data_IF_747070424281
#
_entry.id   IF_747070424281
#
_cell.length_a   1.000
_cell.length_b   1.000
_cell.length_c   1.000
_cell.angle_alpha   90.00
_cell.angle_beta   90.00
_cell.angle_gamma   90.00
#
_symmetry.space_group_name_H-M   'P 1'
#
loop_
_entity.id
_entity.type
_entity.pdbx_description
1 polymer ?
#
# COMPACT_ATOMS: atom_id res chain seq x y z
N UNK A 1 -25.71 9.23 -20.17
CA UNK A 1 -24.47 9.19 -20.23
C UNK A 1 -23.80 7.87 -19.90
N UNK A 2 -22.96 6.99 -19.86
CA UNK A 2 -22.08 6.14 -19.34
C UNK A 2 -22.11 6.41 -18.06
N UNK A 3 -22.26 5.49 -17.39
CA UNK A 3 -22.25 4.82 -15.56
C UNK A 3 -19.87 3.90 -15.56
N UNK A 4 -19.61 5.09 -14.97
CA UNK A 4 -17.99 4.42 -15.30
C UNK A 4 -17.56 3.69 -13.53
N UNK A 5 -16.58 2.74 -13.43
CA UNK A 5 -15.79 3.09 -12.04
C UNK A 5 -14.48 2.62 -12.43
N UNK A 6 -13.75 2.93 -11.37
CA UNK A 6 -12.23 2.90 -11.38
C UNK A 6 -11.94 1.94 -10.70
N UNK A 7 -10.90 0.72 -11.34
CA UNK A 7 -9.92 -0.18 -9.90
C UNK A 7 -8.70 0.37 -10.13
N UNK A 8 -8.24 0.20 -8.93
CA UNK A 8 -6.78 0.72 -8.32
C UNK A 8 -6.09 -0.39 -7.68
N UNK A 9 -4.85 -0.44 -8.17
CA UNK A 9 -4.23 -1.71 -7.29
C UNK A 9 -3.12 -1.10 -6.75
N UNK A 10 -2.55 -0.81 -5.74
CA UNK A 10 -1.20 -0.11 -5.74
C UNK A 10 -0.39 -0.50 -4.99
N UNK A 11 0.36 -1.91 -5.93
CA UNK A 11 1.17 -2.22 -5.77
C UNK A 11 3.02 -2.36 -4.68
N UNK A 12 3.78 -3.22 -4.62
CA UNK A 12 5.38 -2.53 -4.10
C UNK A 12 5.69 -2.26 -5.80
N UNK A 13 5.95 -2.23 -6.63
CA UNK A 13 6.49 -2.05 -7.78
C UNK A 13 5.55 -0.93 -9.09
N UNK A 14 4.44 -1.22 -8.66
CA UNK A 14 3.52 0.14 -9.68
C UNK A 14 2.26 0.25 -9.09
N UNK A 15 1.77 1.81 -9.42
CA UNK A 15 0.33 1.27 -9.42
C UNK A 15 -0.57 1.03 -10.90
N UNK A 16 -1.34 0.63 -10.99
CA UNK A 16 -2.17 0.38 -12.20
C UNK A 16 -3.58 0.95 -11.93
N UNK A 17 -4.34 1.61 -12.78
CA UNK A 17 -5.73 1.73 -12.38
C UNK A 17 -6.67 1.41 -14.24
N UNK A 18 -7.55 0.98 -13.78
CA UNK A 18 -8.62 0.50 -14.67
C UNK A 18 -9.90 1.42 -14.81
N UNK A 19 -10.17 1.79 -16.08
CA UNK A 19 -11.52 2.44 -16.21
C UNK A 19 -12.77 1.18 -16.86
N UNK A 20 -14.05 0.70 -16.08
CA UNK A 20 -14.95 -0.16 -16.25
C UNK A 20 -16.19 0.04 -16.71
N UNK A 21 -16.90 0.10 -17.55
CA UNK A 21 -17.97 0.18 -17.63
C UNK A 21 -18.79 -0.76 -16.70
N UNK A 22 -19.77 -0.05 -15.79
CA UNK A 22 -20.63 -0.31 -14.67
C UNK A 22 -21.63 -1.43 -15.18
N UNK A 23 -22.20 -1.09 -16.68
CA UNK A 23 -23.36 -1.93 -16.90
C UNK A 23 -22.50 -3.59 -17.50
N UNK A 24 -22.09 -3.54 -17.88
CA UNK A 24 -21.59 -5.07 -18.96
C UNK A 24 -19.74 -5.47 -18.39
N UNK A 25 -18.90 -4.53 -17.63
CA UNK A 25 -17.69 -4.77 -16.99
C UNK A 25 -16.63 -4.82 -17.71
N UNK A 26 -16.85 -4.02 -18.78
CA UNK A 26 -15.73 -3.93 -20.20
C UNK A 26 -14.41 -3.35 -19.66
N UNK A 27 -13.48 -3.64 -19.30
CA UNK A 27 -12.23 -2.68 -19.06
C UNK A 27 -12.58 -1.72 -20.60
N UNK A 28 -12.06 -0.50 -20.23
CA UNK A 28 -12.14 0.61 -21.28
C UNK A 28 -10.63 1.46 -21.84
N UNK A 29 -10.25 1.40 -20.27
CA UNK A 29 -9.10 1.77 -20.34
C UNK A 29 -8.31 0.76 -19.29
N UNK A 30 -7.09 0.98 -19.17
CA UNK A 30 -6.19 0.38 -18.29
C UNK A 30 -4.18 0.99 -18.79
N UNK A 31 -3.87 1.75 -17.61
CA UNK A 31 -2.56 2.52 -17.36
C UNK A 31 -2.17 2.13 -15.66
N UNK A 32 -0.79 1.76 -15.93
CA UNK A 32 0.29 2.10 -14.99
C UNK A 32 1.09 2.88 -14.74
N UNK A 33 1.79 3.29 -13.64
CA UNK A 33 3.26 3.97 -13.39
C UNK A 33 3.88 3.32 -12.56
N UNK A 34 5.26 2.60 -12.64
CA UNK A 34 5.96 2.56 -11.70
C UNK A 34 6.72 3.44 -10.68
N UNK A 35 7.52 2.63 -9.49
CA UNK A 35 7.92 3.15 -9.08
C UNK A 35 9.23 2.15 -8.25
N UNK A 36 10.17 2.54 -7.35
CA UNK A 36 10.78 1.71 -7.21
C UNK A 36 10.98 2.06 -5.56
N UNK A 37 12.61 1.15 -4.73
CA UNK A 37 12.68 0.67 -3.26
C UNK A 37 13.71 2.16 -3.06
N UNK A 38 13.48 3.09 -2.26
CA UNK A 38 14.93 3.55 -1.98
C UNK A 38 16.13 2.78 -1.85
N UNK A 39 16.62 3.16 -2.48
CA UNK A 39 18.08 2.61 -2.40
C UNK A 39 19.40 2.86 -1.18
N UNK A 40 20.03 2.18 -1.46
CA UNK A 40 21.38 2.81 -0.05
C UNK A 40 20.52 2.20 1.29
N UNK A 41 19.75 1.73 1.98
CA UNK A 41 19.34 1.03 2.99
C UNK A 41 20.23 0.70 3.71
N UNK A 42 20.39 -0.16 4.63
CA UNK A 42 20.57 -1.11 5.32
C UNK A 42 20.04 -2.60 4.97
N UNK A 43 20.87 -3.73 5.55
CA UNK A 43 20.20 -5.07 5.13
C UNK A 43 18.62 -4.52 5.55
N UNK A 44 17.97 -5.52 4.78
CA UNK A 44 16.68 -5.87 5.65
C UNK A 44 15.59 -4.66 5.32
N UNK A 45 16.85 -3.56 5.05
CA UNK A 45 14.88 -2.48 5.21
C UNK A 45 14.60 -2.00 3.72
N UNK A 46 13.11 -2.05 3.88
CA UNK A 46 12.44 -2.06 2.42
C UNK A 46 11.51 -0.84 2.46
N UNK A 47 11.94 0.37 1.68
CA UNK A 47 10.82 1.69 2.57
C UNK A 47 10.51 2.35 0.83
N UNK A 48 9.35 3.06 0.81
CA UNK A 48 9.17 3.67 -0.38
C UNK A 48 8.51 5.62 0.37
N UNK A 49 8.58 6.10 -0.93
CA UNK A 49 8.40 7.86 -0.05
C UNK A 49 6.06 7.13 -0.40
N UNK A 50 5.52 7.29 0.18
CA UNK A 50 3.80 7.68 0.36
C UNK A 50 3.80 8.44 -0.98
N UNK A 51 4.54 9.65 -0.93
CA UNK A 51 4.28 10.39 -2.68
C UNK A 51 4.01 9.59 -3.79
N UNK A 52 5.07 8.91 -4.12
CA UNK A 52 5.46 8.41 -5.10
C UNK A 52 4.17 7.57 -5.62
N UNK A 53 3.21 6.47 -4.54
CA UNK A 53 2.12 5.97 -4.69
C UNK A 53 1.09 7.00 -4.87
N UNK A 54 0.75 7.99 -4.67
CA UNK A 54 -0.48 9.20 -4.95
C UNK A 54 -0.01 9.41 -6.54
N UNK A 55 1.33 10.22 -6.40
CA UNK A 55 1.64 10.66 -7.95
C UNK A 55 1.38 9.37 -9.41
N UNK A 56 1.66 7.94 -8.68
CA UNK A 56 1.62 7.14 -9.46
C UNK A 56 0.26 7.03 -9.74
N UNK A 57 -0.47 6.79 -8.52
CA UNK A 57 -2.48 6.92 -8.77
C UNK A 57 -2.93 7.64 -9.67
N UNK A 58 -2.32 8.95 -9.14
CA UNK A 58 -2.88 10.04 -10.16
C UNK A 58 -2.51 10.35 -11.50
N UNK A 59 -1.28 9.61 -12.15
CA UNK A 59 -0.90 9.71 -13.28
C UNK A 59 -1.74 8.30 -14.08
N UNK A 60 -2.07 7.06 -12.92
CA UNK A 60 -2.37 6.13 -13.88
C UNK A 60 -3.99 6.22 -14.24
N UNK A 61 -4.88 6.97 -12.92
CA UNK A 61 -5.96 7.37 -13.09
C UNK A 61 -6.29 8.51 -14.74
N UNK A 62 -5.51 9.74 -14.67
CA UNK A 62 -5.55 10.27 -15.77
C UNK A 62 -5.47 9.82 -17.37
N UNK A 63 -4.25 9.14 -17.09
CA UNK A 63 -4.08 8.26 -18.45
C UNK A 63 -4.84 6.60 -18.53
N UNK A 64 -5.86 6.21 -17.57
CA UNK A 64 -6.39 5.71 -18.14
C UNK A 64 -7.87 5.92 -18.43
N UNK A 65 -8.37 7.09 -17.68
CA UNK A 65 -9.70 7.99 -18.57
C UNK A 65 -9.40 8.31 -19.64
N UNK A 66 -8.14 9.64 -20.25
CA UNK A 66 -7.49 9.69 -21.73
C UNK A 66 -8.12 8.37 -22.76
N UNK A 67 -7.22 6.81 -21.96
CA UNK A 67 -7.68 6.11 -23.11
C UNK A 67 -8.85 5.45 -23.00
N UNK A 68 -9.72 5.71 -21.94
CA UNK A 68 -11.27 5.42 -22.22
C UNK A 68 -11.97 6.94 -22.98
N UNK A 69 -11.38 7.34 -23.23
CA UNK A 69 -11.79 9.02 -23.61
C UNK A 69 -13.12 9.33 -22.79
N UNK A 70 -12.84 8.83 -21.82
CA UNK A 70 -13.95 9.51 -20.46
C UNK A 70 -13.58 10.63 -20.10
N UNK A 71 -14.66 11.35 -19.47
CA UNK A 71 -14.51 12.60 -18.50
C UNK A 71 -14.68 12.05 -17.15
N UNK A 72 -14.09 12.34 -15.91
CA UNK A 72 -14.19 12.21 -14.66
C UNK A 72 -16.15 12.33 -13.80
N UNK A 73 -16.65 12.96 -14.67
CA UNK A 73 -18.11 13.28 -14.74
C UNK A 73 -18.88 12.14 -15.01
N UNK A 74 -18.50 11.24 -15.75
CA UNK A 74 -18.91 9.57 -15.58
C UNK A 74 -18.52 8.63 -14.97
N UNK A 75 -17.80 9.08 -14.30
CA UNK A 75 -17.19 8.33 -12.71
C UNK A 75 -18.21 8.45 -11.73
N UNK A 76 -18.57 6.80 -11.07
CA UNK A 76 -19.33 6.91 -10.35
C UNK A 76 -18.45 6.63 -8.87
N UNK A 77 -17.76 5.56 -9.29
CA UNK A 77 -16.85 4.91 -8.14
C UNK A 77 -15.55 5.17 -8.24
N UNK A 78 -15.03 4.84 -7.41
CA UNK A 78 -13.52 4.01 -7.39
C UNK A 78 -13.27 3.31 -6.44
N UNK A 79 -12.75 2.03 -6.49
CA UNK A 79 -11.90 1.00 -5.51
C UNK A 79 -10.47 0.64 -5.27
N UNK A 80 -10.00 0.37 -4.32
CA UNK A 80 -8.70 0.35 -4.30
C UNK A 80 -8.34 -0.72 -3.54
N UNK A 81 -7.91 -1.33 -4.21
CA UNK A 81 -7.05 -2.57 -3.61
C UNK A 81 -5.48 -2.04 -3.78
N UNK A 82 -4.21 -3.15 -2.63
CA UNK A 82 -2.80 -2.84 -2.88
C UNK A 82 -2.18 -3.55 -1.95
N UNK A 83 -1.02 -3.25 -1.53
CA UNK A 83 0.18 -3.95 -0.87
C UNK A 83 -0.66 -3.43 0.82
N UNK A 84 -0.08 -4.64 1.37
CA UNK A 84 -0.96 -4.65 2.96
C UNK A 84 0.39 -4.53 3.82
N UNK A 85 0.09 -4.35 5.21
CA UNK A 85 1.05 -4.15 6.09
C UNK A 85 2.32 -2.94 6.06
N UNK A 86 1.94 -2.52 5.28
CA UNK A 86 2.89 -0.91 5.00
C UNK A 86 2.87 -0.28 6.26
N UNK A 87 3.53 0.20 6.91
CA UNK A 87 3.92 1.38 8.19
C UNK A 87 3.98 2.28 7.10
N UNK A 88 2.95 3.46 6.99
CA UNK A 88 2.75 5.15 6.79
C UNK A 88 2.80 5.61 8.46
N UNK A 89 3.97 6.22 9.31
CA UNK A 89 3.53 7.10 10.12
C UNK A 89 3.72 8.51 9.39
N UNK A 90 2.13 8.99 10.10
CA UNK A 90 1.89 10.53 10.16
C UNK A 90 1.93 11.14 11.57
N UNK A 91 1.96 12.48 11.42
CA UNK A 91 1.91 13.25 12.05
C UNK A 91 0.73 13.92 12.97
N UNK A 92 0.13 14.66 13.93
CA UNK A 92 -1.47 15.38 14.29
C UNK A 92 -1.65 15.94 12.98
N UNK A 93 -0.96 16.34 12.23
CA UNK A 93 -1.86 17.18 10.82
C UNK A 93 -2.03 16.37 9.75
N UNK A 94 -1.95 14.92 10.13
CA UNK A 94 -1.57 13.95 8.79
C UNK A 94 -0.54 14.54 7.55
N UNK A 95 0.49 14.85 8.00
CA UNK A 95 1.65 14.73 7.64
C UNK A 95 2.86 13.45 7.45
N UNK A 96 3.52 12.95 6.43
CA UNK A 96 4.00 11.71 6.43
C UNK A 96 5.23 12.25 6.97
N UNK A 97 5.62 11.39 8.32
CA UNK A 97 6.90 11.72 8.71
C UNK A 97 8.42 11.27 8.53
N UNK A 98 7.95 10.23 7.52
CA UNK A 98 9.11 9.38 7.34
C UNK A 98 8.95 8.43 6.16
N UNK A 99 9.63 7.84 5.10
CA UNK A 99 9.00 6.46 4.56
C UNK A 99 8.54 5.57 5.00
N UNK A 100 7.82 4.74 4.41
CA UNK A 100 6.51 3.88 4.34
C UNK A 100 7.63 2.42 4.54
N UNK A 101 7.80 2.12 5.84
CA UNK A 101 8.75 0.19 5.75
C UNK A 101 7.24 -0.36 5.08
N UNK A 102 7.75 -1.51 4.06
CA UNK A 102 7.30 -2.11 3.26
C UNK A 102 6.40 -3.91 4.13
N UNK A 103 5.82 -4.53 3.74
CA UNK A 103 5.21 -5.85 4.05
C UNK A 103 6.72 -6.31 3.66
N UNK A 104 7.60 -6.33 3.00
CA UNK A 104 8.79 -6.95 3.00
C UNK A 104 9.88 -6.53 3.61
N UNK A 105 9.71 -5.72 4.08
CA UNK A 105 11.14 -5.23 4.87
C UNK A 105 11.35 -6.22 6.25
N UNK A 106 12.29 -6.11 6.86
CA UNK A 106 12.55 -7.41 7.58
C UNK A 106 13.67 -6.76 8.29
N UNK A 107 13.73 -5.43 8.79
CA UNK A 107 15.10 -4.71 9.79
C UNK A 107 13.95 -5.05 11.04
N UNK A 108 12.99 -5.19 11.43
CA UNK A 108 12.47 -5.09 12.66
C UNK A 108 11.90 -6.31 13.60
N UNK A 109 13.02 -7.32 13.22
CA UNK A 109 13.37 -8.85 13.65
C UNK A 109 12.88 -8.71 15.24
N UNK A 110 13.92 -7.58 16.20
CA UNK A 110 14.49 -7.31 17.04
C UNK A 110 13.18 -6.88 17.70
N UNK A 111 12.13 -6.02 17.40
CA UNK A 111 10.61 -5.58 17.81
C UNK A 111 9.88 -7.17 18.42
N UNK A 112 9.80 -7.61 17.05
CA UNK A 112 9.00 -8.58 16.95
C UNK A 112 8.99 -9.51 17.96
N UNK A 113 10.37 -9.93 18.04
CA UNK A 113 11.06 -10.77 19.55
C UNK A 113 10.59 -10.38 20.79
N UNK A 114 10.66 -9.04 20.66
CA UNK A 114 10.03 -8.07 22.28
C UNK A 114 8.84 -8.66 22.14
N UNK A 115 7.70 -8.25 21.12
CA UNK A 115 6.78 -8.26 21.48
C UNK A 115 6.07 -9.79 21.58
N UNK A 116 6.90 -10.88 21.17
CA UNK A 116 6.24 -12.45 21.25
C UNK A 116 6.82 -12.06 22.39
N UNK A 117 8.17 -11.95 23.24
CA UNK A 117 8.42 -12.25 24.46
C UNK A 117 7.45 -11.53 25.62
N UNK A 118 6.72 -10.68 25.41
CA UNK A 118 6.15 -10.27 26.34
C UNK A 118 4.32 -10.78 26.07
N UNK A 119 4.37 -11.78 25.00
CA UNK A 119 3.16 -12.26 24.91
C UNK A 119 3.01 -14.24 25.29
N UNK A 120 4.91 -14.53 25.76
CA UNK A 120 5.00 -15.54 26.30
C UNK A 120 5.35 -16.55 25.24
N UNK A 121 6.16 -16.38 24.07
CA UNK A 121 6.61 -16.71 23.02
C UNK A 121 5.30 -16.78 22.06
N UNK A 122 5.89 -17.73 21.04
CA UNK A 122 5.36 -18.45 19.81
C UNK A 122 3.26 -18.54 20.83
N UNK A 123 3.70 -19.13 21.08
CA UNK A 123 2.79 -20.04 21.95
C UNK A 123 1.61 -19.37 22.30
N UNK A 124 2.06 -18.37 22.81
CA UNK A 124 1.27 -17.28 23.36
C UNK A 124 0.95 -16.19 22.47
N UNK A 125 1.77 -15.83 21.67
CA UNK A 125 1.25 -14.96 20.56
C UNK A 125 0.03 -15.70 19.93
N UNK A 126 0.34 -16.91 19.26
CA UNK A 126 -0.72 -17.53 18.69
C UNK A 126 -2.01 -17.62 19.40
N UNK A 127 -2.37 -17.77 21.05
CA UNK A 127 -3.12 -18.00 21.55
C UNK A 127 -4.25 -16.83 21.85
N UNK A 128 -3.10 -15.17 22.41
CA UNK A 128 -4.00 -14.20 22.54
C UNK A 128 -4.03 -13.38 20.93
N UNK A 129 -3.37 -13.42 20.12
CA UNK A 129 -3.53 -12.91 18.63
C UNK A 129 -3.74 -13.79 17.20
N UNK A 130 -3.85 -14.79 17.78
CA UNK A 130 -4.41 -15.98 16.38
C UNK A 130 -3.18 -16.04 15.46
N UNK A 131 -1.72 -15.27 16.02
CA UNK A 131 -1.01 -15.29 14.73
C UNK A 131 0.17 -15.17 15.60
N UNK A 132 1.95 -15.28 14.68
CA UNK A 132 3.05 -15.24 15.43
C UNK A 132 3.20 -13.46 14.83
N UNK A 133 4.08 -12.54 15.63
CA UNK A 133 4.20 -11.06 15.04
C UNK A 133 5.67 -11.41 14.55
N UNK A 134 5.67 -11.25 13.16
CA UNK A 134 6.50 -11.48 12.02
C UNK A 134 6.98 -9.44 11.32
N UNK A 135 8.44 -9.93 11.42
CA UNK A 135 8.36 -8.63 10.33
C UNK A 135 7.99 -7.72 9.13
N UNK A 136 7.22 -9.10 8.58
CA UNK A 136 6.83 -8.01 7.37
C UNK A 136 5.46 -7.36 8.06
N UNK A 137 4.62 -7.98 9.42
CA UNK A 137 3.61 -7.29 9.83
C UNK A 137 3.71 -5.62 10.09
N UNK A 138 2.90 -5.00 10.80
CA UNK A 138 3.26 -3.49 11.07
C UNK A 138 3.41 -3.35 12.47
N UNK A 139 3.10 -4.44 13.52
CA UNK A 139 3.33 -4.14 15.31
C UNK A 139 4.73 -3.97 15.66
N UNK A 140 5.84 -4.79 14.82
CA UNK A 140 7.28 -4.66 15.31
C UNK A 140 7.64 -3.09 14.32
N UNK A 141 7.13 -2.46 13.61
CA UNK A 141 7.16 -1.35 12.66
C UNK A 141 7.11 -0.02 13.48
N UNK A 142 5.69 -0.78 14.08
CA UNK A 142 5.26 0.64 14.90
C UNK A 142 6.52 0.90 16.18
N UNK A 143 6.71 -0.41 17.07
CA UNK A 143 7.81 -0.58 18.41
C UNK A 143 9.07 0.50 18.17
N UNK A 144 9.59 -0.20 16.75
CA UNK A 144 10.87 0.28 16.15
C UNK A 144 10.89 1.63 15.80
N UNK A 145 9.75 2.50 15.82
CA UNK A 145 9.60 3.86 15.47
C UNK A 145 9.50 4.76 16.59
N UNK A 146 9.01 4.14 17.35
CA UNK A 146 9.04 4.73 19.32
C UNK A 146 10.00 5.33 19.89
#
# INVERSE_FOLDING_TARGET
MRELVIGIDSGTQSTKALVVDAKNGKVLGERSKTYGLIKGLPAGAKEQHPADWIDATEASIRAALKQAKATAGEVRAIGVSGQQHGFVPLDKKGQVIRPAKLWCDTSTAEECDEIMGKLGGLKGSIKELGNAVLPGFTAGKILWLK
#
